data_IF_650221644176
#
_entry.id   IF_650221644176
#
_cell.length_a   1.000
_cell.length_b   1.000
_cell.length_c   1.000
_cell.angle_alpha   90.00
_cell.angle_beta   90.00
_cell.angle_gamma   90.00
#
_symmetry.space_group_name_H-M   'P 1'
#
loop_
_entity.id
_entity.type
_entity.pdbx_description
1 polymer ?
#
# COMPACT_ATOMS: atom_id res chain seq x y z
N UNK A 1 10.22 7.99 -4.33
CA UNK A 1 9.55 9.24 -2.63
C UNK A 1 8.54 10.20 -4.08
N UNK A 2 8.96 10.51 -5.15
CA UNK A 2 8.47 11.10 -6.10
C UNK A 2 6.76 10.17 -6.49
N UNK A 3 6.88 9.08 -6.77
CA UNK A 3 6.04 8.30 -7.09
C UNK A 3 4.90 8.08 -6.05
N UNK A 4 5.10 7.93 -4.61
CA UNK A 4 4.09 7.64 -3.74
C UNK A 4 3.31 9.22 -3.48
N UNK A 5 3.79 10.50 -4.08
CA UNK A 5 3.23 11.69 -3.60
C UNK A 5 3.22 12.60 -5.04
N UNK A 6 2.74 11.24 -5.94
CA UNK A 6 2.30 12.57 -7.36
C UNK A 6 1.52 13.29 -7.36
N UNK A 7 0.30 13.20 -6.91
CA UNK A 7 -0.73 14.06 -6.44
C UNK A 7 -0.42 15.14 -6.04
N UNK A 8 0.15 15.24 -4.73
CA UNK A 8 0.45 16.70 -3.79
C UNK A 8 1.78 17.38 -4.85
N UNK A 9 2.83 16.61 -5.17
CA UNK A 9 3.43 17.21 -5.71
C UNK A 9 3.34 18.08 -7.47
N UNK A 10 1.77 17.70 -7.72
CA UNK A 10 1.49 18.59 -8.92
C UNK A 10 0.72 19.25 -8.39
N UNK A 11 0.08 19.13 -7.41
CA UNK A 11 -0.53 20.06 -6.59
C UNK A 11 0.41 21.64 -6.44
N UNK A 12 1.84 21.12 -5.64
CA UNK A 12 2.35 21.90 -5.47
C UNK A 12 3.43 23.15 -6.91
N UNK A 13 3.67 21.94 -7.46
CA UNK A 13 4.51 22.24 -8.42
C UNK A 13 3.70 23.35 -9.80
N UNK A 14 2.17 23.12 -9.68
CA UNK A 14 1.20 23.06 -11.00
C UNK A 14 0.62 24.73 -10.37
N UNK A 15 0.19 24.41 -8.89
CA UNK A 15 -0.72 25.14 -7.97
C UNK A 15 -0.13 26.42 -7.43
N UNK A 16 1.73 26.15 -6.88
CA UNK A 16 1.78 26.73 -5.61
C UNK A 16 1.24 26.61 -4.59
N UNK A 17 0.44 25.90 -4.16
CA UNK A 17 -0.30 25.62 -3.34
C UNK A 17 0.80 24.78 -2.09
N UNK A 18 1.44 24.90 -0.94
CA UNK A 18 1.97 24.50 -0.24
C UNK A 18 1.05 23.26 0.88
N UNK A 19 1.43 21.53 0.92
CA UNK A 19 0.85 20.89 1.80
C UNK A 19 0.64 21.21 2.90
N UNK A 20 -0.18 21.24 4.24
CA UNK A 20 -0.19 21.73 5.64
C UNK A 20 -0.79 19.94 5.92
N UNK A 21 0.30 20.16 7.18
CA UNK A 21 -0.23 18.41 7.58
C UNK A 21 -1.34 18.77 8.56
N UNK A 22 -2.06 17.80 8.77
CA UNK A 22 -3.58 18.12 9.37
C UNK A 22 -2.89 17.86 11.05
N UNK A 23 -3.61 18.26 11.95
CA UNK A 23 -3.61 18.05 13.40
C UNK A 23 -4.16 16.71 13.27
N UNK A 24 -4.91 15.74 12.71
CA UNK A 24 -5.30 14.70 12.99
C UNK A 24 -4.64 13.58 12.01
N UNK A 25 -4.23 12.32 12.40
CA UNK A 25 -2.96 11.62 12.15
C UNK A 25 -3.27 10.75 11.08
N UNK A 26 -4.45 10.80 10.53
CA UNK A 26 -4.66 9.51 9.61
C UNK A 26 -5.51 10.75 8.29
N UNK A 27 -5.63 12.02 8.29
CA UNK A 27 -6.11 12.97 7.63
C UNK A 27 -5.26 13.23 6.29
N UNK A 28 -5.50 13.06 4.83
CA UNK A 28 -4.53 13.59 3.63
C UNK A 28 -4.51 15.13 4.17
N UNK A 29 -3.35 15.48 3.87
CA UNK A 29 -2.56 16.53 3.70
C UNK A 29 -3.12 17.57 2.48
N UNK A 30 -4.69 16.84 1.46
CA UNK A 30 -4.49 18.09 0.76
C UNK A 30 -5.84 17.31 0.36
N UNK A 31 -6.24 16.34 0.18
CA UNK A 31 -7.57 16.18 -0.30
C UNK A 31 -8.92 16.44 0.98
N UNK A 32 -9.94 16.90 0.64
CA UNK A 32 -11.43 17.41 1.41
C UNK A 32 -11.74 16.23 1.80
N UNK A 33 -12.47 16.29 3.58
CA UNK A 33 -12.06 15.59 4.49
C UNK A 33 -14.38 15.29 4.19
N UNK A 34 -14.16 14.08 4.96
CA UNK A 34 -13.66 13.27 5.62
C UNK A 34 -12.80 12.08 4.57
N UNK A 35 -11.86 12.12 5.08
CA UNK A 35 -10.67 10.98 3.69
C UNK A 35 -9.83 10.99 5.12
N UNK A 36 -9.70 9.36 4.87
CA UNK A 36 -8.74 8.58 5.63
C UNK A 36 -9.08 7.44 6.31
N UNK A 37 -8.07 7.32 7.50
CA UNK A 37 -8.17 5.62 8.11
C UNK A 37 -9.04 6.38 9.97
N UNK A 38 -10.17 5.17 9.85
CA UNK A 38 -11.19 5.93 11.37
C UNK A 38 -11.87 4.61 11.90
N UNK A 39 -10.92 4.95 13.09
CA UNK A 39 -11.51 3.31 14.12
C UNK A 39 -12.54 3.32 14.23
N UNK A 40 -13.25 2.15 14.12
CA UNK A 40 -14.65 1.82 14.99
C UNK A 40 -14.92 0.89 15.75
N UNK A 41 -15.72 0.36 16.17
CA UNK A 41 -15.90 -0.31 17.97
C UNK A 41 -14.59 -1.84 17.71
N UNK A 42 -14.42 -2.15 16.60
CA UNK A 42 -14.01 -3.24 16.55
C UNK A 42 -12.97 -3.56 15.42
N UNK A 43 -12.43 -2.42 15.23
CA UNK A 43 -11.19 -2.13 13.71
C UNK A 43 -11.22 -0.54 13.43
N UNK A 44 -11.20 -0.91 12.32
CA UNK A 44 -10.57 0.20 11.74
C UNK A 44 -11.48 0.10 9.88
N UNK A 45 -11.93 1.27 9.51
CA UNK A 45 -12.54 1.15 8.35
C UNK A 45 -11.41 2.67 7.36
N UNK A 46 -11.31 2.49 5.96
CA UNK A 46 -11.51 3.81 4.68
C UNK A 46 -12.17 4.09 4.60
N UNK A 47 -12.49 5.82 4.56
CA UNK A 47 -13.47 6.43 4.18
C UNK A 47 -13.03 7.50 3.34
N UNK A 48 -13.30 7.53 1.84
CA UNK A 48 -12.89 8.62 0.69
C UNK A 48 -13.69 9.68 0.38
N UNK A 49 -13.71 11.00 1.00
CA UNK A 49 -14.66 12.31 0.53
C UNK A 49 -16.36 11.95 -0.01
N UNK A 50 -17.62 11.08 1.04
CA UNK A 50 -18.34 11.45 0.90
C UNK A 50 -18.94 12.96 0.42
N UNK A 51 -19.84 12.84 0.27
CA UNK A 51 -21.06 14.48 0.32
C UNK A 51 -20.75 14.27 2.16
N UNK A 52 -21.32 15.39 2.83
CA UNK A 52 -20.61 15.68 4.16
C UNK A 52 -22.43 15.74 4.20
N UNK A 53 -23.65 16.17 3.53
CA UNK A 53 -24.89 16.32 3.87
C UNK A 53 -25.29 14.90 3.92
N UNK A 54 -25.24 13.71 3.38
CA UNK A 54 -25.63 12.41 2.87
C UNK A 54 -25.11 11.36 3.83
N UNK A 55 -23.25 12.18 4.05
CA UNK A 55 -22.71 11.17 5.16
C UNK A 55 -22.79 11.68 6.45
N UNK A 56 -23.41 12.82 7.17
CA UNK A 56 -24.26 13.49 8.17
C UNK A 56 -25.36 12.85 8.35
N UNK A 57 -26.53 12.69 7.84
CA UNK A 57 -27.67 11.25 7.61
C UNK A 57 -26.61 10.34 8.45
N UNK A 58 -26.13 9.57 8.13
CA UNK A 58 -25.68 8.17 7.88
C UNK A 58 -25.23 7.80 9.08
N UNK A 59 -24.13 8.80 9.58
CA UNK A 59 -23.14 8.61 10.66
C UNK A 59 -23.79 9.27 11.70
N UNK A 60 -25.13 9.94 11.81
CA UNK A 60 -25.95 10.91 12.83
C UNK A 60 -24.81 12.13 13.36
N UNK A 61 -24.80 13.03 12.52
CA UNK A 61 -23.47 13.97 12.44
C UNK A 61 -24.59 15.46 11.96
N UNK A 62 -25.17 16.31 12.92
CA UNK A 62 -25.94 16.97 12.57
C UNK A 62 -25.31 18.26 11.50
N UNK A 63 -24.33 18.45 12.53
CA UNK A 63 -23.25 19.74 11.92
C UNK A 63 -22.80 19.30 10.67
N UNK A 64 -22.59 18.23 10.11
CA UNK A 64 -22.32 18.23 8.62
C UNK A 64 -23.34 18.24 7.42
N UNK A 65 -24.66 18.45 7.89
CA UNK A 65 -26.32 18.55 6.80
C UNK A 65 -26.18 20.51 5.85
N UNK A 66 -25.21 21.23 7.40
CA UNK A 66 -25.29 22.68 6.34
C UNK A 66 -23.88 22.86 5.91
N UNK A 67 -22.98 21.79 6.09
CA UNK A 67 -21.52 22.39 5.56
C UNK A 67 -21.72 22.15 4.40
N UNK A 68 -20.98 22.84 3.24
CA UNK A 68 -20.53 23.13 2.12
C UNK A 68 -19.27 21.70 1.46
N UNK A 69 -19.71 21.60 0.92
CA UNK A 69 -18.82 20.17 0.09
C UNK A 69 -17.77 20.54 -0.57
N UNK A 70 -17.58 21.98 -0.90
CA UNK A 70 -16.38 22.77 -2.40
C UNK A 70 -15.92 23.63 -1.26
N UNK A 71 -16.66 24.33 -0.62
CA UNK A 71 -15.76 25.04 1.41
C UNK A 71 -15.68 24.39 2.65
N UNK A 72 -16.09 24.02 2.93
CA UNK A 72 -16.17 23.27 4.32
C UNK A 72 -15.70 22.24 4.64
N UNK A 73 -15.12 20.97 3.67
CA UNK A 73 -14.58 19.91 3.39
C UNK A 73 -13.28 19.89 3.42
N UNK A 74 -12.85 21.31 2.79
CA UNK A 74 -11.26 21.80 2.45
C UNK A 74 -10.89 22.52 3.49
N UNK A 75 -11.52 23.92 4.10
CA UNK A 75 -11.66 24.59 5.05
C UNK A 75 -11.31 24.58 6.57
N UNK A 76 -12.44 23.04 6.98
CA UNK A 76 -12.51 22.78 7.98
C UNK A 76 -12.38 21.02 8.05
N UNK A 77 -10.87 20.61 7.24
CA UNK A 77 -10.67 19.71 7.32
C UNK A 77 -10.75 18.36 9.02
N UNK A 78 -10.04 19.26 9.89
CA UNK A 78 -9.78 18.87 11.11
C UNK A 78 -11.06 18.38 11.75
N UNK A 79 -11.91 19.23 11.66
CA UNK A 79 -12.87 19.50 12.23
C UNK A 79 -13.84 18.15 11.68
N UNK A 80 -13.76 18.07 10.70
CA UNK A 80 -14.81 17.17 9.97
C UNK A 80 -14.28 15.65 9.99
N UNK A 81 -13.09 15.57 10.06
CA UNK A 81 -12.24 14.00 10.61
C UNK A 81 -12.43 14.17 12.02
N UNK A 82 -12.66 15.28 12.76
CA UNK A 82 -12.45 14.51 14.10
C UNK A 82 -14.05 14.42 14.38
N UNK A 83 -14.78 14.86 14.34
CA UNK A 83 -16.54 14.53 14.11
C UNK A 83 -16.51 13.00 13.47
N UNK A 84 -16.43 12.60 12.51
CA UNK A 84 -16.04 11.27 11.15
C UNK A 84 -16.00 10.41 12.74
N UNK A 85 -14.08 10.66 12.70
CA UNK A 85 -13.43 9.92 14.43
C UNK A 85 -14.64 9.20 15.57
N UNK A 86 -15.21 10.47 16.08
CA UNK A 86 -16.07 10.37 17.44
C UNK A 86 -17.06 9.35 16.68
N UNK A 87 -17.89 9.31 15.54
CA UNK A 87 -19.29 8.99 15.30
C UNK A 87 -19.05 7.07 14.83
N UNK A 88 -17.91 6.51 14.12
CA UNK A 88 -17.68 5.84 13.76
C UNK A 88 -17.04 5.11 14.85
N UNK A 89 -16.48 5.38 16.25
CA UNK A 89 -16.86 4.03 17.14
C UNK A 89 -18.03 3.33 17.59
N UNK A 90 -19.70 4.08 17.16
CA UNK A 90 -20.60 3.65 17.63
C UNK A 90 -20.95 2.29 16.89
N UNK A 91 -20.24 1.72 15.70
CA UNK A 91 -20.90 0.07 15.14
C UNK A 91 -19.30 -0.28 15.09
N UNK A 92 -19.54 -1.64 14.51
CA UNK A 92 -18.68 -2.75 13.60
C UNK A 92 -18.28 -1.82 12.58
N UNK A 93 -16.98 -2.07 11.88
CA UNK A 93 -16.57 -2.37 11.00
C UNK A 93 -17.43 -2.69 9.71
N UNK A 94 -18.07 -3.83 10.01
CA UNK A 94 -19.06 -4.49 9.15
C UNK A 94 -20.29 -4.00 8.80
N UNK A 95 -20.55 -3.65 9.77
CA UNK A 95 -22.04 -2.69 9.89
C UNK A 95 -22.21 -1.58 9.56
N UNK A 96 -20.81 -0.59 9.51
CA UNK A 96 -20.47 0.68 8.57
C UNK A 96 -20.38 0.29 6.92
N UNK A 97 -19.15 -0.84 6.70
CA UNK A 97 -19.26 -1.25 5.60
C UNK A 97 -19.82 -1.59 4.83
N UNK A 98 -21.22 -2.36 5.44
CA UNK A 98 -22.26 -2.93 4.81
C UNK A 98 -23.20 -1.43 4.55
N UNK A 99 -23.94 -0.56 5.58
CA UNK A 99 -24.72 0.90 5.50
C UNK A 99 -23.62 1.96 4.27
N UNK A 100 -22.50 1.74 4.33
CA UNK A 100 -21.72 2.80 3.65
C UNK A 100 -21.90 1.92 1.69
N UNK A 101 -21.98 0.90 1.81
CA UNK A 101 -21.78 0.24 0.23
C UNK A 101 -23.40 0.36 -0.13
N UNK A 102 -24.41 0.28 0.71
CA UNK A 102 -25.82 0.40 0.58
C UNK A 102 -26.27 1.67 -0.02
N UNK A 103 -25.15 2.88 0.57
CA UNK A 103 -25.23 4.52 -0.08
C UNK A 103 -24.57 4.80 -0.50
N UNK A 104 -23.60 4.64 -1.50
CA UNK A 104 -22.78 4.44 -2.61
C UNK A 104 -21.72 5.15 -1.81
N UNK A 105 -21.12 4.91 -0.42
CA UNK A 105 -20.38 5.84 0.07
C UNK A 105 -18.84 4.93 -0.10
N UNK A 106 -17.83 5.83 -0.56
CA UNK A 106 -16.59 4.61 -0.93
C UNK A 106 -15.69 4.67 0.52
N UNK A 107 -16.01 3.21 0.71
CA UNK A 107 -14.96 2.76 2.19
C UNK A 107 -14.85 1.71 2.08
N UNK A 108 -13.74 1.49 2.80
CA UNK A 108 -12.96 -0.21 2.76
C UNK A 108 -12.65 -0.81 3.82
N UNK A 109 -12.22 -1.70 4.14
CA UNK A 109 -11.54 -2.68 5.43
C UNK A 109 -10.14 -1.92 5.42
N UNK A 110 -9.77 -1.93 6.31
CA UNK A 110 -8.42 -2.12 7.01
C UNK A 110 -7.97 -3.75 7.04
N UNK A 111 -7.08 -4.39 6.40
CA UNK A 111 -6.70 -5.29 6.43
C UNK A 111 -5.74 -5.91 7.11
N UNK A 112 -5.58 -6.73 8.25
CA UNK A 112 -4.34 -7.30 8.77
C UNK A 112 -3.39 -8.41 7.26
N UNK A 113 -2.06 -8.60 7.61
CA UNK A 113 -1.65 -9.49 6.13
C UNK A 113 -2.52 -11.34 6.03
N UNK A 114 -2.88 -11.59 7.67
CA UNK A 114 -3.69 -12.94 7.13
C UNK A 114 -5.24 -12.80 6.37
N UNK A 115 -6.25 -11.38 6.75
CA UNK A 115 -6.93 -11.08 5.69
C UNK A 115 -6.87 -10.89 4.49
N UNK A 116 -5.33 -10.38 4.01
CA UNK A 116 -4.81 -9.84 2.97
C UNK A 116 -4.92 -11.22 2.25
N UNK A 117 -3.95 -11.93 2.59
CA UNK A 117 -3.51 -13.37 2.09
C UNK A 117 -4.86 -14.16 1.60
N UNK A 118 -5.99 -13.98 2.40
CA UNK A 118 -6.83 -14.72 2.67
C UNK A 118 -7.98 -14.45 1.24
N UNK A 119 -7.61 -13.13 1.07
CA UNK A 119 -8.50 -12.16 0.34
C UNK A 119 -8.66 -12.89 -1.14
N UNK A 120 -10.28 -13.03 -1.75
CA UNK A 120 -10.89 -13.16 -2.75
C UNK A 120 -9.96 -13.01 -4.34
N UNK A 121 -10.04 -11.21 -4.14
CA UNK A 121 -9.80 -10.91 -5.01
C UNK A 121 -7.92 -10.93 -5.50
N UNK A 122 -7.42 -10.38 -3.98
CA UNK A 122 -5.97 -10.77 -3.79
C UNK A 122 -5.21 -12.33 -4.76
N UNK A 123 -6.19 -13.44 -4.25
CA UNK A 123 -5.99 -14.69 -4.54
C UNK A 123 -6.28 -14.51 -6.44
N UNK A 124 -7.79 -14.60 -6.91
CA UNK A 124 -7.78 -13.85 -8.50
C UNK A 124 -6.56 -13.05 -8.99
N UNK A 125 -6.18 -11.74 -8.35
CA UNK A 125 -5.37 -11.01 -9.18
C UNK A 125 -3.52 -11.69 -8.75
N UNK A 126 -3.36 -13.05 -8.60
CA UNK A 126 -2.33 -13.77 -8.47
C UNK A 126 -1.24 -12.78 -8.07
N UNK A 127 -1.40 -12.23 -6.60
CA UNK A 127 -0.60 -11.51 -6.55
C UNK A 127 0.34 -11.92 -5.62
N UNK A 128 0.47 -13.02 -5.19
CA UNK A 128 1.61 -13.73 -4.46
C UNK A 128 2.10 -14.69 -5.22
N UNK A 129 3.05 -14.83 -5.86
CA UNK A 129 3.93 -15.86 -5.89
C UNK A 129 4.76 -17.10 -5.22
N UNK A 130 5.05 -17.74 -6.07
CA UNK A 130 5.50 -19.13 -5.18
C UNK A 130 6.82 -19.56 -5.89
N UNK A 131 7.81 -20.05 -5.55
CA UNK A 131 9.09 -20.92 -5.72
C UNK A 131 9.52 -21.73 -5.00
N UNK A 132 11.08 -22.03 -5.52
CA UNK A 132 11.89 -23.20 -4.39
C UNK A 132 12.69 -22.23 -4.22
N UNK A 133 12.99 -22.26 -3.11
CA UNK A 133 14.23 -21.57 -2.28
C UNK A 133 15.06 -22.69 -2.28
N UNK A 134 16.59 -22.28 -2.45
CA UNK A 134 17.71 -23.37 -2.58
C UNK A 134 17.93 -23.99 -0.89
N UNK A 135 17.40 -22.94 0.26
CA UNK A 135 17.78 -23.24 1.64
C UNK A 135 15.79 -22.95 2.51
N UNK A 136 15.17 -22.24 1.76
CA UNK A 136 13.77 -21.69 2.63
C UNK A 136 12.90 -23.16 2.27
N UNK A 137 12.99 -23.68 1.28
CA UNK A 137 12.13 -24.30 0.03
C UNK A 137 11.07 -23.97 -0.13
N UNK A 138 10.24 -24.02 0.08
CA UNK A 138 8.86 -23.35 -1.16
C UNK A 138 8.35 -22.10 -0.05
N UNK A 139 8.86 -21.16 -0.57
CA UNK A 139 8.68 -19.88 -0.25
C UNK A 139 7.39 -19.31 -1.23
N UNK A 140 6.63 -18.53 -0.64
CA UNK A 140 5.35 -17.90 -0.53
C UNK A 140 5.89 -15.97 -0.73
N UNK A 141 5.38 -15.43 -1.59
CA UNK A 141 6.18 -13.83 -1.62
C UNK A 141 5.33 -12.86 -2.35
N UNK A 142 5.16 -11.44 -2.46
CA UNK A 142 4.42 -10.67 -3.38
C UNK A 142 5.00 -11.08 -4.31
N UNK A 143 4.23 -10.65 -5.61
CA UNK A 143 4.49 -11.42 -7.08
C UNK A 143 4.77 -9.58 -7.59
N UNK A 144 4.56 -9.66 -9.08
CA UNK A 144 4.85 -8.66 -10.03
C UNK A 144 3.53 -7.44 -9.85
N UNK A 145 3.38 -6.70 -9.15
CA UNK A 145 2.82 -5.38 -9.15
C UNK A 145 1.62 -5.14 -10.41
N UNK A 146 2.24 -5.00 -11.60
CA UNK A 146 2.09 -4.71 -12.86
C UNK A 146 2.24 -6.21 -13.77
N UNK A 147 0.84 -6.29 -14.76
CA UNK A 147 0.75 -7.70 -15.34
C UNK A 147 0.78 -7.14 -16.98
N UNK A 148 2.25 -7.53 -17.79
CA UNK A 148 2.14 -7.28 -18.84
C UNK A 148 1.29 -8.43 -19.89
N UNK A 149 0.72 -8.32 -20.78
CA UNK A 149 -0.10 -9.42 -21.51
C UNK A 149 0.90 -9.72 -22.37
N UNK A 150 2.19 -8.89 -23.33
CA UNK A 150 3.17 -9.56 -24.23
C UNK A 150 3.93 -10.30 -23.58
N UNK A 151 4.84 -9.59 -22.30
CA UNK A 151 6.28 -9.84 -21.47
C UNK A 151 5.51 -10.32 -20.40
N UNK A 152 4.77 -11.52 -19.88
CA UNK A 152 4.78 -11.17 -18.55
C UNK A 152 6.12 -11.72 -17.96
N UNK A 153 5.65 -11.12 -16.59
CA UNK A 153 6.95 -11.12 -15.58
C UNK A 153 6.76 -12.61 -15.00
N UNK A 154 7.34 -13.34 -14.72
CA UNK A 154 8.52 -14.71 -14.16
C UNK A 154 9.02 -15.18 -13.14
N UNK A 155 9.18 -15.38 -12.23
CA UNK A 155 10.00 -16.22 -11.37
C UNK A 155 10.95 -17.11 -11.76
N UNK A 156 12.04 -16.96 -12.70
CA UNK A 156 12.60 -17.90 -13.20
C UNK A 156 13.35 -18.80 -12.28
N UNK A 157 14.14 -18.31 -11.22
CA UNK A 157 15.10 -18.69 -9.74
C UNK A 157 14.38 -18.46 -8.90
N UNK A 158 15.23 -19.18 -7.78
CA UNK A 158 15.27 -18.56 -6.48
C UNK A 158 16.17 -17.61 -6.15
N UNK A 159 16.22 -16.79 -4.76
CA UNK A 159 17.49 -16.18 -4.91
C UNK A 159 18.38 -16.99 -4.65
N UNK A 160 19.68 -16.35 -5.29
CA UNK A 160 20.75 -17.07 -5.04
C UNK A 160 21.66 -17.13 -3.76
N UNK A 161 22.33 -18.10 -3.80
CA UNK A 161 23.11 -18.10 -2.73
C UNK A 161 24.08 -16.71 -2.70
N UNK A 162 24.49 -16.31 -1.39
CA UNK A 162 26.27 -16.00 -1.70
C UNK A 162 27.22 -16.63 -1.77
N UNK A 163 27.76 -16.02 -3.58
CA UNK A 163 28.64 -16.51 -4.15
C UNK A 163 28.74 -17.43 -4.93
N UNK A 164 27.16 -17.67 -5.12
CA UNK A 164 26.36 -18.81 -5.94
C UNK A 164 27.05 -18.61 -7.90
N UNK A 165 27.32 -17.63 -7.88
CA UNK A 165 27.46 -17.24 -9.58
C UNK A 165 28.97 -16.63 -9.45
N UNK A 166 29.41 -16.50 -8.68
CA UNK A 166 30.94 -15.91 -8.53
C UNK A 166 31.96 -16.90 -10.01
N UNK A 167 31.98 -17.82 -10.11
CA UNK A 167 32.71 -18.55 -10.84
C UNK A 167 32.07 -17.86 -12.23
N UNK A 168 30.86 -18.39 -12.81
CA UNK A 168 30.34 -18.57 -13.63
C UNK A 168 30.34 -17.12 -14.31
N UNK A 169 30.03 -15.99 -13.52
CA UNK A 169 30.21 -14.40 -14.05
C UNK A 169 31.84 -13.67 -14.57
N UNK A 170 32.96 -14.83 -13.59
CA UNK A 170 34.05 -14.30 -13.97
C UNK A 170 34.25 -15.16 -15.22
N UNK A 171 34.04 -16.50 -15.30
CA UNK A 171 34.04 -16.73 -16.88
C UNK A 171 33.67 -16.10 -17.76
N UNK A 172 32.36 -15.90 -17.79
CA UNK A 172 31.57 -15.14 -18.81
C UNK A 172 32.13 -13.57 -19.13
N UNK A 173 33.10 -13.23 -17.93
CA UNK A 173 33.83 -11.83 -17.74
C UNK A 173 35.59 -12.17 -18.78
N UNK A 174 36.10 -13.45 -18.99
CA UNK A 174 37.08 -13.98 -20.00
C UNK A 174 38.53 -13.94 -18.57
N UNK A 175 37.70 -13.66 -17.79
CA UNK A 175 38.81 -14.72 -16.18
C UNK A 175 39.39 -16.40 -17.24
N UNK A 176 40.37 -17.28 -16.81
CA UNK A 176 41.09 -18.16 -16.93
C UNK A 176 39.95 -19.03 -15.45
N UNK A 177 40.30 -20.23 -15.39
CA UNK A 177 39.94 -20.80 -14.02
C UNK A 177 41.15 -21.28 -13.21
N UNK A 178 42.23 -20.87 -13.69
CA UNK A 178 43.46 -20.59 -12.87
C UNK A 178 43.67 -18.72 -11.88
N UNK A 179 43.39 -18.12 -12.51
CA UNK A 179 43.38 -16.67 -12.22
C UNK A 179 41.96 -16.90 -11.09
N UNK A 180 40.76 -17.07 -11.99
CA UNK A 180 40.08 -17.29 -10.50
C UNK A 180 40.26 -18.55 -9.30
N UNK A 181 40.72 -19.18 -9.29
CA UNK A 181 41.58 -20.10 -8.57
C UNK A 181 42.52 -19.62 -7.50
N UNK A 182 43.34 -18.75 -8.08
CA UNK A 182 44.34 -17.77 -7.43
C UNK A 182 43.11 -16.17 -6.48
N UNK A 183 42.94 -15.75 -7.40
CA UNK A 183 41.40 -14.76 -6.54
C UNK A 183 40.59 -15.30 -5.29
N UNK A 184 40.40 -16.67 -5.24
CA UNK A 184 39.75 -17.32 -4.21
C UNK A 184 40.72 -17.60 -3.32
N UNK A 185 41.96 -18.14 -3.30
CA UNK A 185 42.86 -18.18 -2.28
C UNK A 185 43.02 -17.20 -1.56
N UNK A 186 43.55 -16.32 -2.74
CA UNK A 186 43.81 -14.52 -1.66
C UNK A 186 43.04 -14.46 -0.79
N UNK A 187 41.60 -14.97 -0.60
CA UNK A 187 40.38 -14.19 -0.03
C UNK A 187 39.90 -12.66 -0.21
N UNK A 188 39.70 -12.49 -2.29
CA UNK A 188 39.70 -11.57 -2.66
C UNK A 188 38.41 -12.08 -2.97
N UNK A 189 37.84 -13.04 -3.24
CA UNK A 189 36.55 -13.89 -3.84
C UNK A 189 35.82 -14.88 -2.33
N UNK A 190 34.69 -14.85 -2.56
CA UNK A 190 34.10 -15.79 -2.19
C UNK A 190 33.02 -16.67 -3.20
N UNK A 191 33.24 -17.90 -2.98
CA UNK A 191 32.42 -18.88 -4.19
C UNK A 191 31.10 -19.56 -3.37
N UNK A 192 30.44 -19.65 -3.22
CA UNK A 192 29.26 -20.51 -2.85
C UNK A 192 29.68 -21.32 -3.04
N UNK A 193 29.69 -22.81 -1.85
CA UNK A 193 29.77 -23.91 -2.47
C UNK A 193 28.28 -24.73 -2.03
N UNK A 194 27.43 -25.03 -3.09
CA UNK A 194 26.14 -25.60 -3.82
C UNK A 194 25.80 -26.54 -3.20
#
# INVERSE_FOLDING_TARGET
ITTLQMQELSVFTVGGKPQTRSAEPHAHCYIRAPYGAFATSDGYIIIAFPSLKKFGELIGEPSFLTMDDEVDAWSRRDEVFARTRERLTAKTSAEWLALFRENDIWAGPIYGYADLVADPQIAHNGTFVEYDHPTEGRVRTPGFAIRFSKTPSTVARGAPLAGEHTRDVLREAGYDDARIEALLKSGALSAGDG
#
